data_IF_713403914692
#
_entry.id   IF_713403914692
#
_cell.length_a   1.000
_cell.length_b   1.000
_cell.length_c   1.000
_cell.angle_alpha   90.00
_cell.angle_beta   90.00
_cell.angle_gamma   90.00
#
_symmetry.space_group_name_H-M   'P 1'
#
loop_
_entity.id
_entity.type
_entity.pdbx_description
1 polymer ?
#
# COMPACT_ATOMS: atom_id res chain seq x y z
N UNK A 1 23.41 26.55 -21.18
CA UNK A 1 22.98 25.18 -21.49
C UNK A 1 21.43 25.75 -21.33
N UNK A 2 20.20 25.33 -21.98
CA UNK A 2 18.99 26.04 -21.48
C UNK A 2 18.96 24.64 -20.01
N UNK A 3 18.14 25.23 -18.92
CA UNK A 3 18.04 24.64 -17.76
C UNK A 3 16.65 23.68 -18.00
N UNK A 4 16.89 22.35 -18.10
CA UNK A 4 15.20 21.20 -17.89
C UNK A 4 14.98 21.55 -16.28
N UNK A 5 13.42 21.63 -16.63
CA UNK A 5 13.18 21.75 -14.84
C UNK A 5 12.89 19.61 -15.22
N UNK A 6 12.48 19.19 -13.88
CA UNK A 6 11.84 17.91 -13.90
C UNK A 6 11.19 17.59 -12.31
N UNK A 7 10.09 17.40 -12.65
CA UNK A 7 9.22 17.25 -11.73
C UNK A 7 8.92 15.63 -11.37
N UNK A 8 9.37 14.79 -10.55
CA UNK A 8 8.77 13.56 -10.41
C UNK A 8 8.11 13.43 -9.56
N UNK A 9 6.30 12.92 -10.00
CA UNK A 9 5.33 12.66 -9.43
C UNK A 9 5.32 10.75 -8.83
N UNK A 10 5.03 11.11 -7.72
CA UNK A 10 4.71 9.21 -7.00
C UNK A 10 3.51 9.64 -6.42
N UNK A 11 2.65 8.18 -7.16
CA UNK A 11 0.99 7.85 -6.68
C UNK A 11 1.40 6.82 -5.94
N UNK A 12 1.15 6.87 -4.85
CA UNK A 12 0.95 5.65 -3.76
C UNK A 12 -0.78 5.33 -3.55
N UNK A 13 -0.98 4.23 -3.74
CA UNK A 13 -2.35 4.41 -3.77
C UNK A 13 -2.50 2.76 -3.31
N UNK A 14 -3.65 1.94 -2.53
CA UNK A 14 -4.13 1.45 -2.42
C UNK A 14 -5.75 1.21 -1.88
N UNK A 15 -6.70 0.12 -3.19
CA UNK A 15 -8.23 -0.63 -2.58
C UNK A 15 -7.65 0.14 -1.38
N UNK A 16 -9.11 0.25 -0.70
CA UNK A 16 -10.00 -0.04 0.22
C UNK A 16 -10.33 -1.08 0.65
N UNK A 17 -9.20 -1.95 1.31
CA UNK A 17 -9.61 -3.45 1.35
C UNK A 17 -10.91 -4.05 2.53
N UNK A 18 -10.50 -3.39 3.60
CA UNK A 18 -11.24 -3.81 5.09
C UNK A 18 -13.07 -3.77 4.44
N UNK A 19 -13.16 -4.95 4.85
CA UNK A 19 -15.38 -5.36 4.80
C UNK A 19 -15.29 -4.58 6.70
N UNK A 20 -15.98 -3.18 6.56
CA UNK A 20 -16.37 -2.77 7.60
C UNK A 20 -17.39 -3.13 8.42
N UNK A 21 -18.07 -4.09 7.56
CA UNK A 21 -19.87 -5.02 8.20
C UNK A 21 -19.12 -6.45 8.40
N UNK A 22 -18.28 -6.97 7.91
CA UNK A 22 -17.76 -8.66 8.27
C UNK A 22 -16.60 -8.25 9.37
N UNK A 23 -16.30 -7.27 9.43
CA UNK A 23 -15.05 -6.75 10.47
C UNK A 23 -13.72 -7.37 9.95
N UNK A 24 -14.18 -8.04 8.87
CA UNK A 24 -12.54 -8.86 8.05
C UNK A 24 -11.65 -7.77 6.90
N UNK A 25 -10.74 -8.33 6.99
CA UNK A 25 -9.36 -7.60 5.80
C UNK A 25 -8.87 -8.54 4.73
N UNK A 26 -9.15 -8.66 3.80
CA UNK A 26 -8.74 -9.42 2.71
C UNK A 26 -7.19 -10.19 2.50
N UNK A 27 -6.93 -8.76 2.26
CA UNK A 27 -5.58 -8.22 1.60
C UNK A 27 -4.45 -7.75 2.26
N UNK A 28 -3.22 -8.08 2.41
CA UNK A 28 -2.35 -7.70 3.46
C UNK A 28 -1.72 -6.88 2.35
N UNK A 29 -1.72 -6.17 1.82
CA UNK A 29 -0.80 -5.28 0.47
C UNK A 29 -0.61 -4.20 1.07
N UNK A 30 -2.06 -3.28 2.07
CA UNK A 30 -1.35 -1.80 2.59
C UNK A 30 0.44 -2.14 3.28
N UNK A 31 -0.32 -2.98 4.79
CA UNK A 31 0.80 -3.27 5.52
C UNK A 31 1.99 -4.35 4.75
N UNK A 32 2.37 -4.68 3.83
CA UNK A 32 3.80 -5.20 2.61
C UNK A 32 3.90 -4.61 1.97
N UNK A 33 3.26 -3.47 1.08
CA UNK A 33 3.61 -2.28 0.76
C UNK A 33 4.48 -1.21 1.54
N UNK A 34 3.57 -1.29 2.72
CA UNK A 34 3.75 -0.15 3.60
C UNK A 34 5.15 -0.51 4.34
N UNK A 35 5.72 -1.73 4.38
CA UNK A 35 7.14 -2.15 4.88
C UNK A 35 8.22 -1.94 3.99
N UNK A 36 7.87 -2.10 2.82
CA UNK A 36 8.80 -2.04 1.48
C UNK A 36 8.96 -0.36 0.90
N UNK A 37 7.66 -0.45 0.13
CA UNK A 37 7.77 0.67 -0.72
C UNK A 37 7.63 2.05 -0.34
N UNK A 38 6.24 2.11 0.36
CA UNK A 38 5.98 3.63 1.09
C UNK A 38 7.35 3.78 1.90
N UNK A 39 7.68 3.22 3.01
CA UNK A 39 8.86 3.58 3.60
C UNK A 39 9.73 3.38 3.39
N UNK A 40 10.09 2.70 1.82
CA UNK A 40 11.36 2.74 1.76
C UNK A 40 12.17 3.93 0.34
N UNK A 41 10.79 3.85 -0.67
CA UNK A 41 10.97 5.31 -0.84
C UNK A 41 11.36 6.27 -0.07
N UNK A 42 10.67 6.29 0.77
CA UNK A 42 10.84 7.64 1.78
C UNK A 42 12.18 7.84 2.56
N UNK A 43 12.67 6.48 2.68
CA UNK A 43 13.88 6.20 3.32
C UNK A 43 15.10 6.86 2.16
N UNK A 44 14.89 6.13 0.77
CA UNK A 44 15.68 6.74 -0.01
C UNK A 44 15.37 8.52 -0.63
N UNK A 45 14.72 8.99 -0.09
CA UNK A 45 14.78 10.47 -0.58
C UNK A 45 15.12 11.43 0.45
N UNK A 46 15.25 10.85 2.20
CA UNK A 46 15.60 10.74 2.93
C UNK A 46 17.71 11.40 3.34
N UNK A 47 17.58 10.25 2.35
CA UNK A 47 19.19 9.64 1.93
C UNK A 47 20.23 11.08 1.43
N UNK A 48 18.86 11.52 0.29
CA UNK A 48 19.98 12.26 -0.50
C UNK A 48 18.71 13.90 -0.88
N UNK A 49 19.17 14.79 0.40
CA UNK A 49 18.58 15.99 0.65
C UNK A 49 18.42 16.97 0.08
N UNK A 50 18.95 16.85 -1.45
CA UNK A 50 18.84 17.72 -2.32
C UNK A 50 18.07 17.35 -3.42
N UNK A 51 17.45 15.81 -3.18
CA UNK A 51 16.40 15.92 -3.95
C UNK A 51 15.08 16.07 -3.77
N UNK A 52 14.53 16.64 -4.85
CA UNK A 52 13.22 17.25 -4.41
C UNK A 52 11.85 16.27 -5.72
N UNK A 53 10.66 16.15 -4.70
CA UNK A 53 9.93 15.44 -5.62
C UNK A 53 8.57 15.66 -4.86
N UNK A 54 7.31 15.16 -5.75
CA UNK A 54 5.75 14.85 -4.95
C UNK A 54 5.49 13.95 -4.80
N UNK A 55 5.07 13.44 -3.94
CA UNK A 55 4.75 12.46 -3.22
C UNK A 55 2.88 12.25 -2.87
N UNK A 56 2.37 11.48 -3.84
CA UNK A 56 0.70 11.43 -3.24
C UNK A 56 0.64 10.22 -2.47
N UNK A 57 -0.44 10.98 -1.79
CA UNK A 57 -1.03 9.80 -0.90
C UNK A 57 -2.65 9.80 -0.69
N UNK A 58 -2.88 8.94 -1.43
CA UNK A 58 -4.23 8.48 -1.47
C UNK A 58 -4.87 8.66 0.18
N UNK A 59 -6.09 9.08 0.94
CA UNK A 59 -6.47 9.03 2.05
C UNK A 59 -6.78 8.00 2.75
N UNK A 60 -7.31 6.96 1.61
CA UNK A 60 -7.72 5.48 2.00
C UNK A 60 -6.73 4.46 2.72
N UNK A 61 -5.60 5.05 2.06
CA UNK A 61 -3.90 4.01 1.79
C UNK A 61 -3.99 4.46 3.63
N UNK A 62 -3.93 5.74 3.75
CA UNK A 62 -3.10 6.39 5.20
C UNK A 62 -4.42 6.16 5.87
N UNK A 63 -5.73 6.03 5.92
CA UNK A 63 -6.80 5.87 6.88
C UNK A 63 -6.58 3.98 7.21
N UNK A 64 -5.52 3.40 6.10
CA UNK A 64 -5.73 1.77 6.35
C UNK A 64 -4.02 1.59 7.09
N UNK A 65 -3.52 2.49 7.21
CA UNK A 65 -2.60 2.37 7.75
C UNK A 65 -2.25 2.54 9.33
N UNK A 66 -3.29 3.73 9.36
CA UNK A 66 -3.65 4.15 10.56
C UNK A 66 -4.49 3.09 11.41
N UNK A 67 -5.50 2.10 10.91
CA UNK A 67 -5.98 1.35 11.18
C UNK A 67 -5.02 0.18 11.40
N UNK A 68 -3.68 -0.85 11.58
CA UNK A 68 -3.03 -1.44 11.72
C UNK A 68 -2.13 -0.83 12.77
N UNK A 69 -2.21 0.46 13.29
CA UNK A 69 -1.17 0.94 14.19
C UNK A 69 -2.21 1.43 15.32
N UNK A 70 -3.06 2.15 15.23
CA UNK A 70 -3.64 3.02 16.27
C UNK A 70 -5.08 2.26 16.70
N UNK A 71 -5.45 1.99 15.64
CA UNK A 71 -6.84 1.13 15.92
C UNK A 71 -7.11 -0.20 16.21
N UNK A 72 -5.59 -1.43 16.29
CA UNK A 72 -5.43 -2.54 16.08
C UNK A 72 -6.64 -3.40 15.06
N UNK A 73 -6.71 -2.96 13.73
CA UNK A 73 -6.87 -3.87 12.54
C UNK A 73 -5.35 -4.83 12.32
N UNK A 74 -6.28 -5.49 11.84
CA UNK A 74 -5.55 -6.49 11.22
C UNK A 74 -5.60 -7.03 9.55
N UNK A 75 -4.91 -7.88 9.09
CA UNK A 75 -5.38 -8.59 8.02
C UNK A 75 -5.19 -9.94 8.38
N UNK A 76 -6.31 -10.86 7.15
CA UNK A 76 -6.00 -12.26 7.14
C UNK A 76 -4.72 -13.08 7.19
N UNK A 77 -3.53 -12.20 6.54
CA UNK A 77 -2.01 -12.82 6.00
C UNK A 77 -1.43 -12.33 7.95
N UNK A 78 -2.02 -11.38 8.33
CA UNK A 78 -0.99 -10.91 9.90
C UNK A 78 -1.98 -11.99 10.90
N UNK A 79 -2.99 -12.70 10.36
CA UNK A 79 -3.54 -13.55 11.69
C UNK A 79 -2.88 -14.89 11.23
N UNK A 80 -2.93 -15.02 10.46
CA UNK A 80 -2.52 -16.49 10.09
C UNK A 80 -1.13 -17.01 10.51
N UNK A 81 -0.29 -15.34 10.49
CA UNK A 81 1.34 -15.36 10.71
C UNK A 81 1.46 -15.15 12.03
N UNK A 82 0.51 -15.22 13.16
CA UNK A 82 0.70 -15.02 14.32
C UNK A 82 0.29 -16.13 15.42
N UNK A 83 -0.65 -16.77 14.23
CA UNK A 83 -0.88 -18.31 15.26
C UNK A 83 0.46 -19.22 15.11
N UNK A 84 0.45 -20.01 16.23
CA UNK A 84 1.99 -20.93 16.34
C UNK A 84 1.92 -21.92 15.67
N UNK A 85 2.90 -22.11 14.46
CA UNK A 85 2.78 -22.78 13.75
C UNK A 85 2.39 -24.52 13.94
N UNK A 86 2.65 -24.83 14.87
CA UNK A 86 2.28 -26.52 15.70
C UNK A 86 0.63 -25.96 16.13
N UNK A 87 0.10 -25.08 15.82
CA UNK A 87 -1.81 -24.69 16.18
C UNK A 87 -2.09 -24.11 15.25
N UNK A 88 -1.68 -24.10 14.13
CA UNK A 88 -2.34 -23.92 12.45
C UNK A 88 -3.67 -25.34 12.55
N UNK A 89 -5.03 -24.84 11.90
CA UNK A 89 -5.54 -25.79 11.62
C UNK A 89 -5.30 -26.13 10.08
N UNK A 90 -6.08 -27.08 9.87
CA UNK A 90 -5.87 -27.65 8.34
C UNK A 90 -6.02 -26.45 7.21
N UNK A 91 -7.20 -25.14 7.52
CA UNK A 91 -7.50 -24.13 6.72
C UNK A 91 -6.22 -23.41 6.51
N UNK A 92 -6.18 -22.79 8.39
CA UNK A 92 -4.67 -21.60 8.09
C UNK A 92 -3.68 -22.37 7.22
N UNK A 93 -3.17 -23.91 7.52
CA UNK A 93 -1.68 -24.28 6.89
C UNK A 93 -2.30 -23.88 5.83
N UNK A 94 -3.10 -24.32 4.36
CA UNK A 94 -3.43 -24.61 3.22
C UNK A 94 -3.50 -23.14 2.54
N UNK A 95 -3.98 -21.78 3.52
CA UNK A 95 -4.06 -20.31 3.18
C UNK A 95 -2.48 -19.84 3.26
N UNK A 96 -1.41 -20.67 4.16
CA UNK A 96 -0.12 -20.18 4.15
C UNK A 96 0.33 -20.65 3.15
N UNK A 97 0.43 -21.86 2.38
CA UNK A 97 0.98 -22.39 0.84
C UNK A 97 -0.03 -21.94 -0.08
N UNK A 98 -0.80 -21.38 -0.09
CA UNK A 98 -1.56 -20.35 -1.21
C UNK A 98 -1.02 -19.22 -1.54
N UNK A 99 -0.86 -18.62 -0.01
CA UNK A 99 -0.87 -17.14 -0.06
C UNK A 99 1.23 -16.77 0.20
N UNK A 100 1.44 -17.56 0.90
CA UNK A 100 2.64 -16.86 1.11
C UNK A 100 3.70 -17.17 0.12
N UNK A 101 3.54 -17.46 -1.07
CA UNK A 101 4.54 -17.20 -1.90
C UNK A 101 4.07 -16.37 -3.10
N UNK A 102 3.10 -15.60 -2.61
CA UNK A 102 2.62 -13.99 -3.55
C UNK A 102 3.43 -13.59 -3.57
N UNK A 103 5.14 -13.27 -3.87
CA UNK A 103 5.92 -12.47 -4.44
C UNK A 103 6.29 -12.66 -5.57
N UNK A 104 7.76 -11.83 -5.77
CA UNK A 104 8.19 -12.36 -6.87
C UNK A 104 9.39 -13.17 -6.81
N UNK A 105 9.36 -14.24 -7.73
CA UNK A 105 10.62 -15.71 -7.41
C UNK A 105 11.54 -15.26 -7.61
N UNK A 106 11.99 -14.04 -8.50
CA UNK A 106 12.97 -14.10 -9.06
C UNK A 106 13.99 -12.93 -8.05
N UNK A 107 13.37 -11.87 -7.91
CA UNK A 107 14.12 -11.00 -6.73
C UNK A 107 13.58 -11.34 -5.40
N UNK A 108 12.38 -11.92 -4.72
CA UNK A 108 11.66 -11.39 -3.31
C UNK A 108 12.00 -13.29 -2.62
N UNK A 109 12.17 -13.95 -3.60
CA UNK A 109 11.92 -15.72 -2.98
C UNK A 109 13.28 -16.52 -3.20
N UNK A 110 13.39 -16.51 -4.61
CA UNK A 110 15.21 -17.42 -4.78
C UNK A 110 16.59 -16.72 -4.41
N UNK A 111 16.43 -14.98 -4.08
CA UNK A 111 17.87 -14.68 -3.76
C UNK A 111 17.91 -15.28 -1.98
N UNK A 112 16.98 -15.99 -1.56
CA UNK A 112 16.92 -16.62 0.31
C UNK A 112 16.96 -18.04 -0.01
N UNK A 113 17.65 -18.47 0.05
CA UNK A 113 18.31 -19.91 0.18
C UNK A 113 16.53 -20.71 1.12
N UNK A 114 16.47 -20.31 1.95
CA UNK A 114 15.44 -20.91 2.96
C UNK A 114 13.86 -21.01 1.92
N UNK A 115 13.92 -19.68 1.99
CA UNK A 115 12.43 -19.80 1.41
C UNK A 115 12.49 -20.28 -0.26
N UNK A 116 13.20 -20.18 -1.23
CA UNK A 116 12.98 -21.08 -2.28
C UNK A 116 13.04 -22.31 -1.70
N UNK A 117 13.57 -23.28 -0.70
CA UNK A 117 13.42 -24.41 -0.58
C UNK A 117 12.28 -24.56 -0.23
N UNK A 118 11.69 -23.99 0.66
CA UNK A 118 10.31 -23.92 0.55
C UNK A 118 9.28 -23.73 0.19
N UNK A 119 9.75 -22.77 -1.45
CA UNK A 119 8.85 -22.84 -2.41
C UNK A 119 8.76 -23.51 -3.69
N UNK A 120 10.31 -24.38 -3.60
CA UNK A 120 10.40 -25.71 -4.23
C UNK A 120 9.24 -26.84 -3.64
N UNK A 121 9.86 -27.05 -2.02
CA UNK A 121 8.45 -27.85 -1.69
C UNK A 121 6.93 -27.88 -1.60
N UNK A 122 6.56 -26.72 -1.88
CA UNK A 122 5.06 -26.40 -2.00
C UNK A 122 5.09 -27.01 -3.08
N UNK A 123 5.75 -27.11 -4.50
CA UNK A 123 6.01 -27.85 -5.80
C UNK A 123 4.57 -26.57 -7.01
N UNK A 124 4.42 -27.65 -7.83
CA UNK A 124 3.87 -26.56 -8.84
C UNK A 124 2.47 -26.00 -8.25
N UNK A 125 2.38 -24.93 -8.85
CA UNK A 125 1.64 -23.68 -8.70
C UNK A 125 0.24 -24.47 -8.87
N UNK A 126 -0.31 -25.65 -9.46
CA UNK A 126 -1.50 -26.06 -9.67
C UNK A 126 -1.98 -27.26 -8.87
N UNK A 127 -1.14 -27.42 -8.00
CA UNK A 127 -1.23 -28.55 -6.63
C UNK A 127 -2.11 -27.95 -5.90
N UNK A 128 -3.38 -28.25 -5.40
CA UNK A 128 -3.22 -28.22 -4.76
C UNK A 128 -3.12 -27.72 -2.68
N UNK A 129 -3.17 -26.85 -2.06
CA UNK A 129 -2.36 -26.16 -0.88
C UNK A 129 -2.83 -27.93 -0.12
N UNK A 130 -3.69 -28.00 0.04
CA UNK A 130 -3.76 -29.82 1.39
C UNK A 130 -3.22 -30.87 0.82
N UNK A 131 -2.76 -31.17 -0.17
CA UNK A 131 -1.73 -32.38 -0.94
C UNK A 131 -0.28 -31.74 -1.21
N UNK A 132 -0.18 -30.54 -0.58
CA UNK A 132 1.10 -30.13 -0.67
C UNK A 132 1.65 -30.22 0.91
N UNK A 133 0.51 -29.90 1.64
CA UNK A 133 0.55 -29.78 2.96
C UNK A 133 1.42 -30.90 4.11
N UNK A 134 1.17 -32.06 3.26
CA UNK A 134 1.94 -33.67 3.59
C UNK A 134 3.39 -33.33 3.65
N UNK A 135 3.67 -32.39 2.45
CA UNK A 135 4.97 -32.38 3.28
C UNK A 135 6.00 -31.22 3.80
N UNK A 136 5.12 -30.20 4.58
CA UNK A 136 5.25 -29.25 5.35
C UNK A 136 5.35 -30.05 7.09
N UNK A 137 6.33 -29.71 8.01
CA UNK A 137 6.74 -29.87 9.24
C UNK A 137 6.10 -28.36 9.50
N UNK A 138 5.94 -28.69 10.98
CA UNK A 138 5.40 -27.17 11.62
C UNK A 138 6.63 -26.75 11.55
N UNK A 139 8.06 -26.77 11.39
CA UNK A 139 9.12 -25.94 11.11
C UNK A 139 9.12 -25.36 9.99
N UNK A 140 8.75 -25.65 9.13
CA UNK A 140 8.70 -25.34 7.55
C UNK A 140 7.23 -24.33 7.35
N UNK A 141 6.46 -24.70 8.08
CA UNK A 141 4.92 -23.47 8.07
C UNK A 141 5.74 -22.15 8.81
N UNK A 142 6.63 -22.49 10.31
CA UNK A 142 7.03 -21.42 10.58
C UNK A 142 8.03 -20.57 9.88
N UNK A 143 9.11 -21.19 9.36
CA UNK A 143 9.98 -20.24 8.46
C UNK A 143 9.31 -19.79 7.61
N UNK A 144 8.13 -20.50 6.70
CA UNK A 144 7.81 -19.70 6.34
C UNK A 144 6.57 -18.19 6.10
N UNK A 145 6.34 -18.46 7.65
CA UNK A 145 5.26 -17.03 8.00
C UNK A 145 6.51 -15.92 7.94
N UNK A 146 7.45 -16.52 8.68
CA UNK A 146 8.47 -15.88 8.40
C UNK A 146 9.33 -15.11 7.53
N UNK A 147 9.47 -15.89 6.70
CA UNK A 147 10.26 -15.66 5.19
C UNK A 147 9.43 -14.48 4.21
N UNK A 148 8.17 -14.70 4.34
CA UNK A 148 7.06 -13.85 3.35
C UNK A 148 7.07 -12.68 3.81
N UNK A 149 6.62 -12.62 5.13
CA UNK A 149 6.96 -10.87 6.01
C UNK A 149 7.92 -10.69 5.80
N UNK A 150 9.06 -11.20 6.31
CA UNK A 150 10.61 -11.02 5.87
C UNK A 150 10.98 -10.07 4.41
N UNK A 151 10.38 -11.06 3.61
CA UNK A 151 10.93 -10.64 1.99
C UNK A 151 10.52 -9.12 1.86
N UNK A 152 9.05 -9.05 2.34
CA UNK A 152 8.21 -7.21 2.44
C UNK A 152 8.81 -5.95 3.09
N UNK A 153 10.34 -6.56 3.37
CA UNK A 153 10.51 -5.20 4.36
C UNK A 153 11.87 -4.73 3.33
N UNK A 154 11.72 -3.37 3.24
CA UNK A 154 12.70 -2.76 2.60
C UNK A 154 14.29 -3.06 2.67
N UNK A 155 15.34 -3.26 1.69
CA UNK A 155 16.55 -3.76 1.84
C UNK A 155 17.29 -2.45 3.14
N UNK A 156 16.83 -1.07 3.01
CA UNK A 156 17.50 0.00 4.49
C UNK A 156 17.14 -0.13 5.32
N UNK A 157 15.76 -0.70 6.06
CA UNK A 157 15.27 -1.68 6.79
C UNK A 157 16.33 -2.11 7.51
N UNK A 158 17.36 -3.21 7.28
CA UNK A 158 17.95 -4.12 7.12
C UNK A 158 19.57 -2.75 7.48
N UNK A 159 19.37 -1.98 6.86
CA UNK A 159 20.86 -1.24 6.70
C UNK A 159 20.73 -0.37 8.35
N UNK A 160 19.38 0.48 8.48
CA UNK A 160 19.65 1.07 9.55
C UNK A 160 19.22 0.14 10.94
N UNK A 161 18.56 -0.98 10.56
CA UNK A 161 18.90 -2.27 12.07
C UNK A 161 19.23 -3.40 12.47
N UNK A 162 20.13 -3.30 12.79
CA UNK A 162 21.18 -4.08 13.51
C UNK A 162 20.46 -5.69 13.65
N UNK A 163 19.48 -5.29 14.84
CA UNK A 163 18.96 -6.38 15.35
C UNK A 163 17.94 -7.19 13.70
N UNK A 164 17.50 -6.36 12.84
CA UNK A 164 16.91 -6.62 11.47
C UNK A 164 17.68 -7.44 10.81
N UNK A 165 19.02 -6.60 10.83
CA UNK A 165 19.89 -6.98 9.89
C UNK A 165 20.57 -9.15 10.41
N UNK A 166 20.64 -8.88 11.73
CA UNK A 166 21.36 -10.46 12.24
C UNK A 166 20.02 -10.81 12.26
N UNK A 167 18.34 -10.94 12.17
CA UNK A 167 17.52 -11.65 12.22
C UNK A 167 18.00 -11.93 10.85
N UNK A 168 17.76 -11.17 9.71
CA UNK A 168 17.94 -11.51 8.13
C UNK A 168 18.69 -12.67 8.26
N UNK A 169 20.02 -12.73 8.73
CA UNK A 169 21.13 -13.59 8.64
C UNK A 169 21.26 -15.09 8.73
N UNK A 170 20.16 -14.61 10.03
CA UNK A 170 19.48 -16.32 10.65
C UNK A 170 19.22 -16.94 9.68
N UNK A 171 17.99 -16.90 8.74
CA UNK A 171 17.69 -17.15 7.75
C UNK A 171 16.71 -18.17 7.66
N UNK A 172 16.62 -18.69 8.68
CA UNK A 172 15.78 -20.44 9.37
C UNK A 172 15.60 -20.65 10.81
N UNK A 173 14.97 -21.49 11.06
CA UNK A 173 14.86 -22.13 12.37
C UNK A 173 14.41 -20.95 13.16
N UNK A 174 13.41 -20.39 13.01
CA UNK A 174 13.64 -19.26 13.92
C UNK A 174 12.00 -20.08 15.28
N UNK A 175 12.15 -19.39 16.50
CA UNK A 175 10.99 -20.13 17.64
C UNK A 175 10.18 -19.28 17.24
N UNK A 176 8.88 -19.18 17.63
CA UNK A 176 7.35 -18.39 17.85
C UNK A 176 7.64 -17.14 18.40
N UNK A 177 8.42 -16.80 19.40
CA UNK A 177 9.04 -15.62 19.72
C UNK A 177 9.49 -14.97 18.46
N UNK A 178 10.47 -15.43 17.98
CA UNK A 178 11.13 -14.40 17.21
C UNK A 178 10.21 -14.29 16.05
N UNK A 179 9.43 -14.86 15.78
CA UNK A 179 8.21 -14.55 14.68
C UNK A 179 7.78 -13.66 14.76
N UNK A 180 6.77 -13.70 16.34
CA UNK A 180 5.93 -12.28 16.83
C UNK A 180 6.69 -10.98 17.02
N UNK A 181 8.28 -11.44 17.64
CA UNK A 181 9.03 -10.30 17.32
C UNK A 181 8.90 -9.66 15.91
N UNK A 182 9.33 -10.01 14.34
CA UNK A 182 9.34 -9.62 13.46
C UNK A 182 8.12 -9.26 12.47
N UNK A 183 7.11 -9.55 13.57
CA UNK A 183 5.59 -9.49 12.92
C UNK A 183 5.25 -7.59 13.95
N UNK A 184 5.87 -7.77 14.77
CA UNK A 184 6.04 -6.44 15.75
C UNK A 184 6.64 -5.45 15.09
N UNK A 185 7.87 -6.04 14.86
CA UNK A 185 8.66 -5.03 14.07
C UNK A 185 8.17 -4.63 12.43
N UNK A 186 7.09 -4.76 12.18
CA UNK A 186 6.65 -4.59 10.70
C UNK A 186 5.60 -3.80 11.22
N UNK A 187 4.67 -4.12 12.20
CA UNK A 187 3.59 -3.15 12.95
C UNK A 187 4.15 -1.76 12.98
N UNK A 188 5.89 -1.69 13.85
CA UNK A 188 6.48 -0.51 14.15
C UNK A 188 7.50 0.58 12.91
N UNK A 189 7.37 -0.53 11.95
CA UNK A 189 7.97 0.25 10.40
C UNK A 189 6.78 1.17 10.20
N UNK A 190 5.34 0.51 10.28
CA UNK A 190 4.61 1.07 9.69
C UNK A 190 3.50 2.56 10.32
N UNK A 191 4.03 2.22 11.30
CA UNK A 191 3.95 3.66 12.90
C UNK A 191 4.86 4.63 11.93
N UNK A 192 5.85 4.49 11.15
CA UNK A 192 7.01 5.54 11.01
C UNK A 192 6.67 5.67 9.31
N UNK A 193 5.39 5.43 8.77
CA UNK A 193 5.39 6.00 7.41
C UNK A 193 4.82 7.41 7.63
N UNK A 194 3.72 7.29 7.81
CA UNK A 194 3.56 9.19 8.15
C UNK A 194 4.16 10.07 8.66
N UNK A 195 4.73 9.91 9.57
CA UNK A 195 5.86 10.70 10.65
C UNK A 195 6.94 10.69 9.18
N UNK A 196 7.50 9.76 8.87
CA UNK A 196 8.83 10.21 7.98
C UNK A 196 7.84 11.22 7.11
N UNK A 197 7.22 10.46 6.21
CA UNK A 197 6.55 11.51 5.22
C UNK A 197 6.41 13.06 5.42
N UNK A 198 5.28 13.09 6.57
CA UNK A 198 5.50 14.35 7.86
C UNK A 198 6.97 15.42 7.63
N UNK A 199 7.81 14.38 8.01
CA UNK A 199 9.44 14.99 8.24
C UNK A 199 9.64 15.51 7.16
N UNK A 200 9.89 14.84 5.66
CA UNK A 200 10.14 14.94 4.14
C UNK A 200 9.37 16.60 3.85
N UNK A 201 8.60 16.79 4.19
CA UNK A 201 7.75 17.49 3.83
C UNK A 201 7.87 19.04 4.69
N UNK A 202 8.00 18.80 5.76
CA UNK A 202 8.33 19.88 6.53
C UNK A 202 9.90 20.50 6.16
N UNK A 203 10.69 19.25 6.10
CA UNK A 203 12.15 19.63 5.17
C UNK A 203 11.98 20.47 4.24
N UNK A 204 10.82 20.65 3.45
CA UNK A 204 10.65 20.67 1.91
C UNK A 204 11.13 19.44 0.99
N UNK A 205 12.02 19.12 1.37
CA UNK A 205 11.98 17.70 0.18
C UNK A 205 11.09 17.20 -0.71
N UNK A 206 9.53 17.14 -0.08
CA UNK A 206 9.44 16.22 -0.74
C UNK A 206 7.21 17.11 -0.30
N UNK A 207 6.56 17.47 -1.61
CA UNK A 207 5.62 18.02 -1.58
C UNK A 207 4.05 17.16 -1.46
N UNK A 208 3.87 16.54 -0.35
CA UNK A 208 2.90 15.83 0.19
C UNK A 208 1.72 16.31 -0.57
N UNK A 209 1.22 15.71 -1.60
CA UNK A 209 -0.50 15.77 -2.56
C UNK A 209 -1.20 14.57 -1.90
N UNK A 210 -2.83 15.30 -2.57
CA UNK A 210 -4.18 14.55 -1.74
C UNK A 210 -5.10 13.92 -3.59
N UNK A 211 -5.58 12.64 -3.03
CA UNK A 211 -6.63 12.41 -4.11
C UNK A 211 -8.33 12.51 -3.49
N UNK A 212 -8.92 12.24 -4.12
CA UNK A 212 -10.44 12.36 -3.49
C UNK A 212 -9.58 11.21 -2.83
N UNK A 213 -11.12 11.25 -1.53
CA UNK A 213 -10.61 10.22 -0.49
C UNK A 213 -10.22 8.71 -0.71
N UNK A 214 -12.05 8.08 -1.57
CA UNK A 214 -11.92 7.05 -1.71
C UNK A 214 -11.45 6.64 -3.18
N UNK A 215 -10.21 7.59 -3.23
CA UNK A 215 -10.20 7.29 -5.15
C UNK A 215 -11.51 6.96 -6.15
N UNK A 216 -12.51 7.71 -5.87
CA UNK A 216 -13.52 7.92 -6.96
C UNK A 216 -13.02 8.36 -8.01
N UNK A 217 -13.30 7.93 -9.16
CA UNK A 217 -13.63 8.84 -10.87
C UNK A 217 -14.39 9.96 -10.70
N UNK A 218 -14.19 11.06 -9.96
CA UNK A 218 -14.96 12.18 -9.98
C UNK A 218 -16.04 12.35 -11.22
N UNK A 219 -15.45 12.65 -12.52
CA UNK A 219 -16.43 13.04 -13.74
C UNK A 219 -17.83 11.78 -13.43
N UNK A 220 -17.36 10.44 -13.29
CA UNK A 220 -18.22 9.22 -13.22
C UNK A 220 -19.38 9.50 -11.95
N UNK A 221 -18.89 10.33 -10.55
CA UNK A 221 -19.81 10.64 -10.03
C UNK A 221 -20.72 12.22 -10.13
N UNK A 222 -19.84 13.26 -10.98
CA UNK A 222 -20.89 14.15 -11.54
C UNK A 222 -21.72 13.74 -12.36
N UNK A 223 -20.95 13.55 -13.42
CA UNK A 223 -22.34 12.98 -14.64
C UNK A 223 -21.91 11.92 -15.07
N UNK A 224 -22.57 11.17 -15.01
CA UNK A 224 -21.94 9.50 -15.79
C UNK A 224 -21.85 9.85 -17.50
N UNK A 225 -22.89 10.46 -18.06
CA UNK A 225 -22.83 10.74 -19.61
C UNK A 225 -21.43 11.84 -20.03
N UNK A 226 -20.97 12.16 -19.04
CA UNK A 226 -19.53 12.89 -19.35
C UNK A 226 -18.29 11.92 -19.82
N UNK A 227 -18.90 10.13 -19.50
CA UNK A 227 -17.72 9.28 -19.81
C UNK A 227 -17.88 9.28 -21.33
N UNK A 228 -18.99 9.64 -22.34
CA UNK A 228 -18.99 9.60 -23.76
C UNK A 228 -18.20 11.05 -24.33
N UNK A 229 -17.59 11.84 -23.63
CA UNK A 229 -16.88 13.32 -23.87
C UNK A 229 -14.94 12.33 -23.97
N UNK A 230 -15.12 11.54 -23.70
CA UNK A 230 -13.62 10.87 -23.76
C UNK A 230 -14.01 9.40 -24.61
N UNK A 231 -15.12 8.77 -24.52
CA UNK A 231 -15.43 7.41 -25.40
C UNK A 231 -16.95 7.52 -26.02
N UNK A 232 -17.12 8.11 -27.15
CA UNK A 232 -18.50 8.56 -27.72
C UNK A 232 -19.44 7.84 -27.66
N UNK A 233 -19.08 6.01 -27.86
CA UNK A 233 -19.84 5.23 -28.32
C UNK A 233 -19.76 4.01 -27.22
N UNK A 234 -19.72 4.53 -26.00
CA UNK A 234 -19.49 3.71 -25.07
C UNK A 234 -20.52 3.33 -24.01
N UNK A 235 -21.10 2.41 -23.77
CA UNK A 235 -22.70 2.05 -23.21
C UNK A 235 -22.52 2.59 -21.80
N UNK A 236 -23.79 3.47 -21.30
CA UNK A 236 -23.99 4.24 -19.99
C UNK A 236 -24.67 3.14 -19.34
N UNK A 237 -24.68 3.07 -18.01
CA UNK A 237 -25.53 2.38 -16.83
C UNK A 237 -26.49 2.90 -17.12
N UNK A 238 -27.49 1.83 -16.30
CA UNK A 238 -29.00 2.16 -16.15
C UNK A 238 -29.73 3.36 -15.43
N UNK A 239 -28.97 3.57 -14.48
CA UNK A 239 -28.70 4.50 -13.89
C UNK A 239 -27.88 5.73 -14.10
N UNK A 240 -27.92 6.73 -14.30
CA UNK A 240 -27.68 8.11 -14.48
C UNK A 240 -27.50 8.54 -13.48
N UNK A 241 -28.17 8.75 -12.24
CA UNK A 241 -28.14 9.67 -10.81
C UNK A 241 -26.81 10.71 -11.11
N UNK A 242 -26.85 12.05 -10.30
CA UNK A 242 -25.60 12.61 -10.33
C UNK A 242 -25.04 12.33 -8.71
N UNK A 243 -24.23 11.68 -8.25
CA UNK A 243 -23.81 11.36 -7.12
C UNK A 243 -22.58 12.44 -6.53
N UNK A 244 -22.93 13.95 -7.53
CA UNK A 244 -22.04 15.38 -6.86
C UNK A 244 -22.32 15.54 -5.63
N UNK A 245 -23.13 15.20 -4.74
CA UNK A 245 -22.70 15.29 -3.07
C UNK A 245 -21.42 14.41 -2.57
N UNK A 246 -21.49 13.37 -3.26
CA UNK A 246 -20.56 12.64 -2.92
C UNK A 246 -18.91 13.04 -3.27
N UNK A 247 -18.62 13.58 -5.04
CA UNK A 247 -17.97 14.08 -5.18
C UNK A 247 -17.74 14.90 -4.51
N UNK A 248 -18.38 15.81 -3.80
CA UNK A 248 -17.96 17.11 -3.07
C UNK A 248 -17.64 16.56 -1.84
N UNK A 249 -18.02 15.64 -1.18
CA UNK A 249 -17.69 15.10 0.16
C UNK A 249 -16.48 14.78 0.08
N UNK A 250 -16.17 14.00 -0.52
CA UNK A 250 -14.68 13.25 -1.26
C UNK A 250 -13.39 13.98 -0.98
N UNK A 251 -13.83 14.96 -1.80
CA UNK A 251 -13.07 16.56 -1.94
C UNK A 251 -12.57 17.10 -0.61
N UNK A 252 -13.32 17.18 0.05
CA UNK A 252 -13.46 18.13 1.08
C UNK A 252 -12.66 17.30 2.36
N UNK A 253 -13.89 15.78 2.63
CA UNK A 253 -12.52 14.70 3.23
C UNK A 253 -10.88 14.71 3.12
N UNK A 254 -10.22 14.58 2.03
CA UNK A 254 -9.80 14.83 1.51
C UNK A 254 -8.69 15.43 1.75
N UNK A 255 -8.85 16.72 2.20
CA UNK A 255 -8.26 17.98 2.25
C UNK A 255 -8.31 18.13 3.91
N UNK A 256 -9.22 17.43 4.51
CA UNK A 256 -9.67 17.80 6.11
C UNK A 256 -8.36 16.98 6.42
N UNK A 257 -8.59 15.41 6.04
CA UNK A 257 -7.79 14.44 6.74
C UNK A 257 -6.27 14.76 6.39
N UNK A 258 -5.72 15.24 5.02
CA UNK A 258 -4.40 15.66 4.66
C UNK A 258 -4.24 16.87 5.83
N UNK A 259 -4.53 17.87 6.43
CA UNK A 259 -4.37 18.79 7.24
C UNK A 259 -4.33 18.20 8.57
N UNK A 260 -4.95 17.09 8.81
CA UNK A 260 -4.99 16.77 10.27
C UNK A 260 -3.70 15.70 10.79
N UNK A 261 -2.92 15.06 8.86
CA UNK A 261 -1.86 14.10 9.42
C UNK A 261 -0.73 14.88 9.48
N UNK A 262 -0.35 16.30 8.25
CA UNK A 262 0.70 16.72 8.22
C UNK A 262 0.80 18.45 8.62
N UNK A 263 -0.38 18.55 8.83
CA UNK A 263 -0.52 19.85 9.36
C UNK A 263 -0.99 21.31 8.86
N UNK A 264 -0.93 20.79 7.36
CA UNK A 264 -0.89 21.75 6.20
C UNK A 264 -2.30 21.33 5.44
N UNK A 265 -2.98 22.07 4.55
CA UNK A 265 -4.30 21.17 3.85
C UNK A 265 -2.99 21.32 2.55
N UNK A 266 -3.20 20.38 1.71
CA UNK A 266 -2.45 20.04 0.44
C UNK A 266 -2.53 21.39 -0.88
N UNK A 267 -1.52 21.42 -1.37
CA UNK A 267 -1.63 22.30 -2.39
C UNK A 267 -2.08 21.65 -3.83
N UNK A 268 -1.49 20.49 -4.13
CA UNK A 268 -1.91 19.75 -5.06
C UNK A 268 -2.45 18.52 -5.17
N UNK A 269 -2.96 17.82 -6.48
CA UNK A 269 -4.07 16.72 -5.92
C UNK A 269 -3.78 15.78 -7.24
N UNK A 270 -3.67 14.81 -7.40
CA UNK A 270 -4.29 13.41 -8.50
C UNK A 270 -5.55 13.35 -7.93
N UNK A 271 -6.18 13.59 -8.83
CA UNK A 271 -8.11 13.47 -9.29
C UNK A 271 -7.27 11.46 -9.94
N UNK A 272 -8.21 11.08 -9.22
CA UNK A 272 -8.36 9.43 -9.43
C UNK A 272 -7.78 9.18 -10.82
N UNK A 273 -6.81 8.05 -11.05
CA UNK A 273 -6.73 7.78 -12.44
C UNK A 273 -6.50 8.66 -13.50
N UNK A 274 -6.07 10.54 -12.75
CA UNK A 274 -5.91 11.74 -13.62
C UNK A 274 -7.23 12.13 -14.11
N UNK A 275 -8.57 10.93 -13.85
CA UNK A 275 -9.96 11.54 -14.38
C UNK A 275 -10.03 13.13 -14.19
N UNK A 276 -10.38 13.88 -15.05
CA UNK A 276 -10.92 15.75 -15.07
C UNK A 276 -12.26 15.55 -16.32
N UNK A 277 -13.04 16.70 -15.64
CA UNK A 277 -14.07 17.44 -16.71
C UNK A 277 -13.99 18.82 -16.28
N UNK A 278 -14.52 19.61 -16.93
CA UNK A 278 -14.50 20.94 -16.89
C UNK A 278 -14.96 21.76 -15.01
N UNK A 279 -16.56 20.36 -15.49
CA UNK A 279 -17.29 20.72 -14.36
C UNK A 279 -16.76 20.55 -13.09
N UNK A 280 -15.73 19.75 -12.86
CA UNK A 280 -14.90 19.34 -11.50
C UNK A 280 -14.22 20.40 -11.00
N UNK A 281 -13.51 20.96 -12.07
CA UNK A 281 -12.66 21.93 -11.70
C UNK A 281 -12.73 23.00 -10.54
N UNK A 282 -14.11 23.88 -10.82
CA UNK A 282 -14.47 24.87 -9.58
C UNK A 282 -14.83 24.21 -8.03
N UNK A 283 -14.91 22.93 -8.39
CA UNK A 283 -15.20 22.34 -6.92
C UNK A 283 -13.80 21.95 -5.78
N UNK A 284 -12.42 21.47 -7.46
CA UNK A 284 -11.69 21.02 -6.82
C UNK A 284 -10.80 22.20 -6.20
N UNK A 285 -11.11 23.31 -7.04
CA UNK A 285 -10.39 24.73 -6.72
C UNK A 285 -11.34 25.47 -5.38
N UNK A 286 -12.53 25.48 -5.25
CA UNK A 286 -12.72 26.06 -4.14
C UNK A 286 -12.57 25.19 -2.86
N UNK A 287 -12.17 23.76 -3.02
CA UNK A 287 -11.23 22.87 -1.37
C UNK A 287 -9.33 23.90 -1.38
N UNK A 288 -9.21 24.72 -2.03
CA UNK A 288 -8.16 25.16 -1.69
C UNK A 288 -7.06 24.44 -2.88
N UNK A 289 -7.29 23.38 -3.38
CA UNK A 289 -6.24 22.69 -3.79
C UNK A 289 -6.06 23.72 -4.97
N UNK A 290 -4.41 24.15 -5.75
CA UNK A 290 -3.88 24.76 -6.89
C UNK A 290 -3.41 24.49 -8.13
N UNK A 291 -3.28 22.82 -8.03
CA UNK A 291 -2.97 22.69 -8.86
C UNK A 291 -3.34 21.43 -9.16
N UNK A 292 -4.03 20.31 -10.25
CA UNK A 292 -3.68 19.12 -10.64
C UNK A 292 -2.96 18.44 -11.61
N UNK A 293 -2.50 17.14 -11.12
CA UNK A 293 -1.85 16.29 -12.15
C UNK A 293 -2.78 15.53 -13.14
N UNK A 294 -3.03 15.56 -14.61
CA UNK A 294 -3.31 14.50 -15.23
C UNK A 294 -2.89 14.44 -17.12
N UNK A 295 -3.25 13.43 -18.08
CA UNK A 295 -2.94 13.11 -19.01
C UNK A 295 -2.20 14.58 -19.73
N UNK A 296 -1.40 14.36 -20.64
CA UNK A 296 -1.14 15.37 -21.87
C UNK A 296 -1.74 14.77 -22.75
N UNK A 297 -2.64 14.34 -23.32
CA UNK A 297 -3.40 14.15 -24.36
C UNK A 297 -4.68 15.28 -23.93
N UNK A 298 -4.83 15.46 -22.63
CA UNK A 298 -6.02 16.67 -22.12
C UNK A 298 -5.46 17.87 -22.31
N UNK A 299 -3.83 18.18 -23.00
CA UNK A 299 -3.64 19.93 -23.07
C UNK A 299 -3.47 20.35 -24.52
N UNK A 300 -3.91 19.03 -25.43
CA UNK A 300 -3.89 19.07 -26.92
C UNK A 300 -4.93 20.14 -27.58
#
# INVERSE_FOLDING_TARGET
MPTTALAFFWHQHQPYYPDDLGNENPMPWVRLHGTKDYYGMALHIKEVPEFRCTINLVPSLLLQLQGYTDRGRTDRHLDVSRISAESLNHGDACYLLDNFFMANVESMIRPYPRYFELYQLRGFPNTPADKALSRFSPRDLRDLQVWNNLTWMHPLVFEENSDLREFLKKGKHWTEEEKQWLLDQQLAILRRIIPLHKELQDGGQVELTTTPFFHPILPLLWDKKLARQAMPNCDLPRNLDSYRGDALQHLKMAVEYHESLFGTPPKGMWPSEGSVCQEIIPAIAECGIKWIATDEEILA
#
